data_IF_907171704862
#
_entry.id   IF_907171704862
#
_cell.length_a   1.000
_cell.length_b   1.000
_cell.length_c   1.000
_cell.angle_alpha   90.00
_cell.angle_beta   90.00
_cell.angle_gamma   90.00
#
_symmetry.space_group_name_H-M   'P 1'
#
loop_
_entity.id
_entity.type
_entity.pdbx_description
1 polymer ?
#
# COMPACT_ATOMS: atom_id res chain seq x y z
N UNK A 1 -11.50 -17.08 -0.36
CA UNK A 1 -11.81 -18.54 0.49
C UNK A 1 -12.22 -19.34 -0.24
N UNK A 2 -13.67 -19.54 -0.66
CA UNK A 2 -13.68 -20.07 -2.71
C UNK A 2 -12.57 -20.82 -3.18
N UNK A 3 -12.15 -19.76 -3.86
CA UNK A 3 -10.97 -20.11 -4.80
C UNK A 3 -9.44 -20.72 -3.56
N UNK A 4 -9.48 -20.04 -2.26
CA UNK A 4 -8.48 -20.69 -1.55
C UNK A 4 -8.63 -22.45 -1.23
N UNK A 5 -9.61 -22.52 -1.32
CA UNK A 5 -10.18 -24.00 -0.62
C UNK A 5 -10.34 -24.84 -1.92
N UNK A 6 -10.77 -24.48 -3.45
CA UNK A 6 -10.51 -24.90 -4.03
C UNK A 6 -9.03 -25.03 -4.92
N UNK A 7 -8.27 -24.13 -4.51
CA UNK A 7 -6.73 -24.48 -5.08
C UNK A 7 -6.09 -25.58 -4.05
N UNK A 8 -6.71 -25.65 -2.56
CA UNK A 8 -6.31 -26.55 -1.94
C UNK A 8 -6.93 -28.06 -2.35
N UNK A 9 -7.94 -28.35 -2.45
CA UNK A 9 -8.86 -29.58 -2.65
C UNK A 9 -7.65 -30.20 -4.04
N UNK A 10 -7.66 -29.22 -5.34
CA UNK A 10 -7.28 -29.28 -6.38
C UNK A 10 -5.79 -29.61 -6.14
N UNK A 11 -5.21 -29.05 -5.23
CA UNK A 11 -3.47 -29.05 -5.47
C UNK A 11 -3.15 -29.36 -3.88
N UNK A 12 -3.03 -30.73 -3.02
CA UNK A 12 -3.32 -31.07 -2.13
C UNK A 12 -1.51 -30.82 -1.30
N UNK A 13 -0.65 -31.21 -2.66
CA UNK A 13 0.67 -30.94 -2.15
C UNK A 13 1.26 -29.09 -2.22
N UNK A 14 0.56 -28.57 -2.88
CA UNK A 14 0.77 -27.23 -3.40
C UNK A 14 1.03 -26.43 -2.05
N UNK A 15 1.91 -25.49 -1.84
CA UNK A 15 2.06 -24.46 -0.42
C UNK A 15 0.95 -22.78 -0.75
N UNK A 16 0.29 -23.05 -0.04
CA UNK A 16 -0.33 -21.68 -0.28
C UNK A 16 -0.15 -21.28 0.79
N UNK A 17 -0.51 -19.71 0.96
CA UNK A 17 -1.09 -18.39 2.04
C UNK A 17 -2.24 -18.75 2.70
N UNK A 18 -2.59 -18.62 3.94
CA UNK A 18 -3.64 -18.72 4.09
C UNK A 18 -4.18 -17.43 4.42
N UNK A 19 -5.26 -17.35 3.86
CA UNK A 19 -5.87 -16.25 3.42
C UNK A 19 -6.30 -15.07 4.44
N UNK A 20 -6.37 -15.59 5.60
CA UNK A 20 -6.31 -14.66 7.42
C UNK A 20 -5.73 -14.40 8.10
N UNK A 21 -4.44 -15.18 8.12
CA UNK A 21 -3.17 -15.02 8.79
C UNK A 21 -2.03 -14.39 7.85
N UNK A 22 -2.24 -14.99 6.63
CA UNK A 22 -0.93 -15.34 5.31
C UNK A 22 0.13 -16.30 5.87
N UNK A 23 -0.03 -17.05 6.82
CA UNK A 23 0.59 -17.70 7.11
C UNK A 23 0.63 -18.93 6.09
N UNK A 24 1.90 -19.87 5.57
CA UNK A 24 2.42 -20.80 4.23
C UNK A 24 1.77 -22.14 4.83
N UNK A 25 1.03 -22.50 4.56
CA UNK A 25 0.56 -24.03 4.46
C UNK A 25 -0.05 -24.89 3.40
N UNK A 26 0.60 -26.61 3.66
CA UNK A 26 0.21 -27.33 2.29
C UNK A 26 -1.61 -27.45 1.83
N UNK A 27 -1.87 -26.93 0.93
CA UNK A 27 -2.87 -27.42 0.84
C UNK A 27 -3.82 -28.36 1.37
N UNK A 28 -3.21 -29.77 1.43
CA UNK A 28 -3.79 -30.78 2.38
C UNK A 28 -4.32 -29.93 3.89
N UNK A 29 -3.71 -28.91 4.30
CA UNK A 29 -3.73 -28.74 5.66
C UNK A 29 -4.69 -27.35 5.99
N UNK A 30 -5.00 -27.13 5.00
CA UNK A 30 -4.93 -25.53 4.81
C UNK A 30 -7.02 -25.86 5.52
N UNK A 31 -7.51 -26.27 5.73
CA UNK A 31 -9.03 -26.66 6.32
C UNK A 31 -8.56 -27.07 7.66
N UNK A 32 -7.92 -28.13 8.08
CA UNK A 32 -7.44 -28.12 9.16
C UNK A 32 -6.57 -26.84 9.92
N UNK A 33 -6.20 -26.05 9.35
CA UNK A 33 -5.48 -24.88 10.02
C UNK A 33 -6.32 -24.06 9.94
N UNK A 34 -7.26 -23.68 9.04
CA UNK A 34 -8.45 -22.83 9.41
C UNK A 34 -9.60 -23.10 10.78
N UNK A 35 -9.66 -24.44 10.66
CA UNK A 35 -10.04 -24.74 12.09
C UNK A 35 -9.69 -24.82 12.84
N UNK A 36 -8.61 -25.06 13.36
CA UNK A 36 -7.67 -25.38 14.27
C UNK A 36 -7.13 -23.66 15.00
N UNK A 37 -6.82 -22.78 13.73
CA UNK A 37 -6.14 -21.52 14.31
C UNK A 37 -7.03 -20.02 14.13
N UNK A 38 -8.13 -20.55 12.85
CA UNK A 38 -9.20 -19.57 13.23
C UNK A 38 -10.77 -19.85 13.53
N UNK A 39 -10.60 -21.02 14.71
CA UNK A 39 -12.23 -21.46 15.10
C UNK A 39 -12.25 -20.29 15.42
N UNK A 40 -14.14 -20.48 15.57
CA UNK A 40 -14.71 -19.21 15.96
C UNK A 40 -14.52 -17.44 15.19
N UNK A 41 -13.35 -17.28 14.40
CA UNK A 41 -13.13 -16.19 13.51
C UNK A 41 -14.32 -16.16 12.60
N UNK A 42 -15.31 -15.84 12.35
CA UNK A 42 -15.91 -15.28 10.76
C UNK A 42 -14.99 -14.66 10.01
N UNK A 43 -14.78 -15.33 8.90
CA UNK A 43 -13.30 -15.10 7.83
C UNK A 43 -13.52 -13.85 7.65
N UNK A 44 -12.90 -12.18 8.46
CA UNK A 44 -13.60 -10.70 8.22
C UNK A 44 -13.20 -10.51 6.61
N UNK A 45 -12.50 -11.23 5.67
CA UNK A 45 -13.02 -11.12 4.51
C UNK A 45 -12.60 -11.96 3.39
N UNK A 46 -13.82 -12.04 2.68
CA UNK A 46 -13.66 -13.75 1.55
C UNK A 46 -13.34 -13.02 0.78
N UNK A 47 -12.91 -14.17 -0.11
CA UNK A 47 -12.12 -13.34 -1.26
C UNK A 47 -13.81 -13.07 -2.82
N UNK A 48 -14.48 -12.25 -2.10
CA UNK A 48 -15.93 -12.26 -2.57
C UNK A 48 -15.59 -10.20 -2.58
N UNK A 49 -14.50 -10.30 -1.64
CA UNK A 49 -14.19 -8.68 -1.31
C UNK A 49 -13.37 -7.88 -2.12
N UNK A 50 -13.94 -7.52 -3.00
CA UNK A 50 -13.60 -7.27 -4.04
C UNK A 50 -12.89 -5.46 -3.83
N UNK A 51 -12.57 -5.28 -2.52
CA UNK A 51 -11.85 -3.91 -2.09
C UNK A 51 -10.92 -3.89 -0.62
N UNK A 52 -10.18 -3.55 -1.32
CA UNK A 52 -9.36 -3.41 0.07
C UNK A 52 -8.37 -2.45 0.81
N UNK A 53 -8.38 -1.79 1.54
CA UNK A 53 -7.64 -0.19 2.15
C UNK A 53 -6.68 -0.69 2.34
N UNK A 54 -5.60 0.64 2.16
CA UNK A 54 -4.50 0.57 2.80
C UNK A 54 -3.71 1.97 3.41
N UNK A 55 -2.68 2.36 3.78
CA UNK A 55 -2.42 3.96 4.03
C UNK A 55 -1.75 4.16 2.66
N UNK A 56 -1.93 5.33 2.23
CA UNK A 56 -1.22 6.20 0.85
C UNK A 56 -0.09 6.96 1.62
N UNK A 57 0.78 6.52 0.69
CA UNK A 57 2.45 7.92 0.75
C UNK A 57 2.13 8.86 -0.42
N UNK A 58 1.96 8.50 -1.76
CA UNK A 58 1.68 9.56 -2.84
C UNK A 58 1.44 10.61 -2.23
N UNK A 59 -0.03 11.25 -1.59
CA UNK A 59 -0.58 12.41 -1.44
C UNK A 59 -0.46 13.70 -0.23
N UNK A 60 0.75 12.69 0.72
CA UNK A 60 1.27 13.19 1.68
C UNK A 60 2.00 14.53 1.49
N UNK A 61 2.91 14.13 0.57
CA UNK A 61 3.77 15.12 0.12
C UNK A 61 3.06 16.94 -0.28
N UNK A 62 2.20 16.85 -1.64
CA UNK A 62 1.50 17.89 -1.44
C UNK A 62 1.00 18.60 -0.34
N UNK A 63 0.62 18.24 0.46
CA UNK A 63 -0.37 18.31 1.34
C UNK A 63 0.41 19.61 2.45
N UNK A 64 1.74 18.95 1.91
CA UNK A 64 2.75 20.11 2.88
C UNK A 64 2.76 21.17 1.73
N UNK A 65 2.70 21.46 0.67
CA UNK A 65 3.02 22.33 0.05
C UNK A 65 1.74 23.30 0.30
N UNK A 66 1.04 23.43 0.38
CA UNK A 66 -0.85 24.10 0.70
C UNK A 66 -0.50 25.11 2.01
N UNK A 67 0.49 24.94 3.43
CA UNK A 67 0.55 25.70 4.50
C UNK A 67 1.67 26.61 4.08
N UNK A 68 2.87 25.70 3.26
CA UNK A 68 3.89 26.86 2.78
C UNK A 68 3.54 27.87 2.22
N UNK A 69 2.81 27.37 0.86
CA UNK A 69 2.45 28.70 -0.04
C UNK A 69 1.72 29.96 0.87
N UNK A 70 0.85 29.40 1.64
CA UNK A 70 -0.28 30.24 2.85
C UNK A 70 0.72 31.07 3.46
N UNK A 71 2.09 30.47 3.69
CA UNK A 71 2.77 31.17 4.44
C UNK A 71 3.69 32.23 3.52
N UNK A 72 3.98 31.82 2.19
CA UNK A 72 4.29 32.56 1.51
C UNK A 72 4.18 33.70 1.33
N UNK A 73 2.55 33.33 0.69
CA UNK A 73 1.43 34.25 0.05
C UNK A 73 1.27 35.58 1.34
N UNK A 74 1.36 35.14 2.84
CA UNK A 74 1.23 36.17 4.04
C UNK A 74 2.48 36.71 3.97
N UNK A 75 3.51 36.33 4.47
CA UNK A 75 4.72 37.25 3.82
C UNK A 75 5.14 38.22 2.46
N UNK A 76 4.22 37.61 1.46
CA UNK A 76 4.39 38.68 0.52
C UNK A 76 3.15 39.60 0.23
N UNK A 77 1.94 39.51 1.01
CA UNK A 77 1.17 40.84 1.71
C UNK A 77 1.98 41.43 2.56
N UNK A 78 2.51 41.11 3.62
CA UNK A 78 2.41 41.89 4.39
C UNK A 78 3.42 42.99 3.89
N UNK A 79 4.71 42.65 2.59
CA UNK A 79 5.27 44.01 2.28
C UNK A 79 4.68 44.75 1.44
N UNK A 80 3.51 44.39 0.59
CA UNK A 80 2.68 45.02 -0.08
C UNK A 80 1.58 46.01 0.61
N UNK A 81 1.22 45.38 1.68
CA UNK A 81 -0.24 45.95 2.17
C UNK A 81 0.39 47.20 2.67
N UNK A 82 1.82 47.44 3.77
CA UNK A 82 2.57 48.47 4.52
C UNK A 82 1.63 48.54 5.82
N UNK A 83 0.59 47.78 6.60
CA UNK A 83 -0.25 47.73 7.44
C UNK A 83 -0.50 46.32 7.72
N UNK A 84 -0.33 46.38 9.73
CA UNK A 84 0.09 45.56 10.04
C UNK A 84 -1.47 45.15 11.17
N UNK A 85 -2.47 44.75 10.27
CA UNK A 85 -3.23 44.45 11.02
C UNK A 85 -3.50 42.99 11.99
N UNK A 86 -3.36 43.41 13.26
CA UNK A 86 -3.77 41.81 14.32
C UNK A 86 -3.89 40.92 14.37
N UNK A 87 -5.31 41.12 13.39
CA UNK A 87 -6.53 40.18 12.95
C UNK A 87 -5.83 38.96 11.37
N UNK A 88 -4.89 39.70 11.28
CA UNK A 88 -4.50 39.06 9.84
C UNK A 88 -3.02 38.30 10.26
N UNK A 89 -2.27 38.67 11.28
CA UNK A 89 -1.44 38.23 12.09
C UNK A 89 -1.52 36.59 12.50
N UNK A 90 -2.65 37.04 13.10
CA UNK A 90 -3.28 35.94 13.90
C UNK A 90 -3.96 35.14 12.75
N UNK A 91 -4.79 35.06 12.14
CA UNK A 91 -5.39 34.36 11.77
C UNK A 91 -4.06 33.52 10.33
N UNK A 92 -2.65 33.82 9.93
CA UNK A 92 -1.71 33.58 8.87
C UNK A 92 -0.71 32.63 10.70
N UNK A 93 -1.18 32.93 11.61
CA UNK A 93 -0.58 32.06 12.84
C UNK A 93 -1.10 30.90 12.80
N UNK A 94 -2.98 31.11 12.85
CA UNK A 94 -3.58 29.86 13.06
C UNK A 94 -3.84 29.04 11.94
N UNK A 95 -3.83 29.57 10.63
CA UNK A 95 -3.28 28.59 9.19
C UNK A 95 -2.02 27.95 9.09
N UNK A 96 -1.34 28.29 9.89
CA UNK A 96 0.71 28.03 9.97
C UNK A 96 -0.17 26.80 10.83
N UNK A 97 -0.50 26.87 12.19
CA UNK A 97 -0.65 26.02 12.93
C UNK A 97 -1.16 24.53 12.57
N UNK A 98 -2.92 25.11 12.21
CA UNK A 98 -3.38 24.05 11.75
C UNK A 98 -2.64 23.11 10.44
N UNK A 99 -1.82 23.65 9.38
CA UNK A 99 -0.74 22.58 9.17
C UNK A 99 -0.28 23.05 8.93
N UNK A 100 0.48 22.34 10.37
CA UNK A 100 1.50 21.51 10.66
C UNK A 100 0.90 20.74 11.60
N UNK A 101 -0.20 20.60 12.23
CA UNK A 101 -0.68 19.63 12.86
C UNK A 101 -0.98 18.18 11.85
N UNK A 102 -1.44 19.18 10.19
CA UNK A 102 -1.94 18.44 9.02
C UNK A 102 -0.25 17.39 8.69
N UNK A 103 0.50 18.20 8.88
CA UNK A 103 1.89 17.68 8.16
C UNK A 103 2.49 17.17 8.77
N UNK A 104 2.29 16.81 10.45
CA UNK A 104 2.53 16.25 11.45
C UNK A 104 2.01 15.13 11.23
N UNK A 105 0.70 14.86 11.51
CA UNK A 105 -0.04 13.58 11.06
C UNK A 105 -0.18 12.71 10.23
N UNK A 106 0.01 13.35 8.87
CA UNK A 106 0.68 13.18 8.03
C UNK A 106 2.39 12.59 7.84
N UNK A 107 3.01 13.00 8.36
CA UNK A 107 4.36 12.84 8.30
C UNK A 107 4.59 11.17 9.55
N UNK A 108 4.01 11.29 11.13
CA UNK A 108 4.36 9.97 11.89
C UNK A 108 2.95 9.13 11.12
N UNK A 109 2.52 9.69 10.18
CA UNK A 109 1.79 8.22 9.24
C UNK A 109 0.40 7.98 9.69
N UNK A 110 -0.04 8.56 10.41
CA UNK A 110 -1.44 8.77 11.05
C UNK A 110 -2.23 8.41 9.47
N UNK A 111 -3.02 7.46 9.73
CA UNK A 111 -3.47 7.01 8.42
C UNK A 111 -5.16 7.34 7.95
N UNK A 112 -4.86 9.18 8.31
CA UNK A 112 -5.54 10.08 7.49
C UNK A 112 -6.16 10.08 5.93
N UNK A 113 -5.64 9.04 5.51
CA UNK A 113 -5.58 9.09 3.84
C UNK A 113 -5.42 7.21 3.40
N UNK A 114 -6.98 6.90 3.26
CA UNK A 114 -6.43 5.49 3.13
C UNK A 114 -6.91 5.14 1.74
N UNK A 115 -6.05 4.94 1.23
CA UNK A 115 -6.11 4.30 -0.23
C UNK A 115 -7.09 2.88 -0.36
N UNK A 116 -8.10 3.06 -1.20
CA UNK A 116 -9.20 2.02 -1.80
C UNK A 116 -8.56 1.20 -2.68
N UNK A 117 -8.01 0.15 -2.82
CA UNK A 117 -7.73 -0.60 -4.35
C UNK A 117 -8.97 -1.45 -4.04
N UNK A 118 -9.96 -1.57 -5.52
CA UNK A 118 -10.72 -2.21 -5.77
C UNK A 118 -10.97 -2.91 -7.52
N UNK A 119 -11.59 -3.82 -7.20
CA UNK A 119 -11.47 -4.81 -8.38
C UNK A 119 -12.95 -4.35 -8.95
N UNK A 120 -13.20 -4.34 -10.37
CA UNK A 120 -13.89 -3.61 -11.42
C UNK A 120 -13.99 -4.44 -12.77
N UNK A 121 -14.30 -5.53 -12.86
CA UNK A 121 -14.67 -6.52 -13.72
C UNK A 121 -13.44 -6.93 -14.20
N UNK A 122 -12.26 -7.22 -14.82
CA UNK A 122 -11.07 -7.41 -15.12
C UNK A 122 -9.83 -6.51 -15.04
N UNK A 123 -10.59 -5.53 -14.28
CA UNK A 123 -9.84 -3.93 -14.28
C UNK A 123 -9.67 -3.69 -12.67
N UNK A 124 -8.68 -2.75 -12.34
CA UNK A 124 -8.20 -2.12 -10.82
C UNK A 124 -8.53 -0.96 -10.75
N UNK A 125 -9.55 -0.33 -9.37
CA UNK A 125 -9.46 0.59 -9.62
C UNK A 125 -9.20 1.12 -8.09
N UNK A 126 -7.88 1.95 -7.73
CA UNK A 126 -7.43 2.82 -7.11
C UNK A 126 -7.89 4.17 -6.63
N UNK A 127 -9.02 4.02 -5.94
CA UNK A 127 -9.70 5.63 -5.20
C UNK A 127 -8.45 6.05 -4.56
N UNK A 128 -8.68 7.42 -4.23
CA UNK A 128 -7.91 7.77 -2.91
C UNK A 128 -8.74 8.65 -1.93
N UNK A 129 -8.53 8.92 -0.47
CA UNK A 129 -9.80 8.98 0.13
C UNK A 129 -10.18 10.36 -0.08
N UNK A 130 -9.39 11.59 -0.75
CA UNK A 130 -10.12 12.58 -1.03
C UNK A 130 -10.67 12.58 -2.14
N UNK A 131 -10.95 11.50 -3.41
CA UNK A 131 -11.72 11.56 -4.22
C UNK A 131 -11.13 12.22 -5.38
N UNK A 132 -9.92 13.25 -5.02
CA UNK A 132 -9.26 13.68 -5.82
C UNK A 132 -8.52 13.08 -7.23
N UNK A 133 -8.27 11.55 -7.36
CA UNK A 133 -7.08 11.09 -7.68
C UNK A 133 -7.88 9.73 -7.97
N UNK A 134 -8.11 9.21 -8.98
CA UNK A 134 -8.67 7.81 -9.63
C UNK A 134 -7.34 7.61 -10.75
N UNK A 135 -6.68 6.09 -10.02
CA UNK A 135 -5.75 5.60 -11.01
C UNK A 135 -6.95 3.99 -11.29
N UNK A 136 -7.07 4.10 -12.63
CA UNK A 136 -7.88 2.90 -13.31
C UNK A 136 -6.59 2.06 -14.11
N UNK A 137 -6.94 0.93 -13.68
CA UNK A 137 -6.24 -0.01 -14.65
C UNK A 137 -7.51 -1.28 -15.59
N UNK A 138 -8.06 -0.48 -16.65
CA UNK A 138 -9.06 -1.49 -17.53
C UNK A 138 -8.74 -2.58 -17.55
N UNK A 139 -7.80 -3.45 -17.63
CA UNK A 139 -7.41 -4.75 -17.47
C UNK A 139 -5.63 -5.08 -16.99
N UNK A 140 -5.31 -6.41 -16.05
CA UNK A 140 -4.62 -6.44 -15.91
C UNK A 140 -3.71 -7.12 -16.98
N UNK A 141 -2.51 -6.81 -17.52
CA UNK A 141 -1.95 -7.77 -18.69
C UNK A 141 -0.34 -8.48 -17.80
N UNK A 142 0.50 -7.58 -16.98
CA UNK A 142 1.13 -8.29 -16.23
C UNK A 142 1.59 -7.98 -15.24
N UNK A 143 1.80 -9.17 -14.33
CA UNK A 143 2.06 -8.42 -12.52
C UNK A 143 3.77 -9.03 -12.73
N UNK A 144 3.98 -7.95 -12.00
CA UNK A 144 5.43 -8.29 -11.86
C UNK A 144 5.60 -7.86 -10.16
N UNK A 145 6.44 -8.90 -9.47
CA UNK A 145 6.62 -9.08 -8.25
C UNK A 145 8.16 -8.55 -7.87
N UNK A 146 8.47 -7.79 -6.81
CA UNK A 146 9.50 -7.51 -6.29
C UNK A 146 10.00 -7.26 -4.46
N UNK A 147 10.79 -7.01 -4.29
CA UNK A 147 11.27 -6.18 -3.24
C UNK A 147 11.08 -4.85 -3.06
N UNK A 148 10.35 -4.23 -2.07
CA UNK A 148 10.21 -2.71 -1.16
C UNK A 148 11.61 -2.15 -0.14
N UNK A 149 11.84 -1.32 -1.04
CA UNK A 149 13.02 -0.90 -0.40
C UNK A 149 12.58 0.58 0.86
N UNK A 150 13.33 1.10 1.99
CA UNK A 150 13.16 1.93 2.56
C UNK A 150 14.51 2.66 2.64
N UNK A 151 14.65 4.00 2.64
CA UNK A 151 16.13 4.55 2.76
C UNK A 151 16.01 4.91 4.22
N UNK A 152 16.52 4.47 4.81
CA UNK A 152 16.45 5.44 6.64
C UNK A 152 18.06 5.61 6.71
N UNK A 153 17.67 7.30 6.63
CA UNK A 153 19.22 8.47 7.10
C UNK A 153 18.85 7.55 8.42
N UNK A 154 20.42 7.02 8.98
CA UNK A 154 20.54 6.57 10.42
C UNK A 154 21.17 7.79 10.83
N UNK A 155 20.14 8.48 11.42
CA UNK A 155 20.74 9.73 12.13
C UNK A 155 21.15 9.42 13.78
N UNK A 156 22.38 8.61 13.88
CA UNK A 156 23.21 8.33 15.30
C UNK A 156 24.22 9.62 15.10
N UNK A 157 23.76 11.08 15.60
CA UNK A 157 24.55 11.49 16.48
C UNK A 157 25.80 12.45 15.83
N UNK A 158 25.45 14.24 15.63
CA UNK A 158 26.54 14.90 16.45
C UNK A 158 28.29 14.34 16.20
N UNK A 159 28.55 14.52 15.02
CA UNK A 159 30.09 15.47 14.55
C UNK A 159 29.68 15.48 12.62
N UNK A 160 29.98 16.43 11.97
CA UNK A 160 29.77 16.52 10.32
C UNK A 160 30.52 15.84 9.99
N UNK A 161 29.90 15.30 8.69
CA UNK A 161 30.62 14.47 7.66
C UNK A 161 30.43 13.02 7.59
N UNK A 162 28.85 12.59 6.32
CA UNK A 162 28.96 11.59 5.95
C UNK A 162 28.00 11.07 6.86
N UNK A 163 26.79 10.96 6.83
CA UNK A 163 25.43 10.34 7.47
C UNK A 163 24.98 9.37 6.16
N UNK A 164 25.45 7.62 6.27
CA UNK A 164 25.51 6.59 5.69
C UNK A 164 23.92 6.73 5.79
N UNK A 165 23.44 6.11 3.74
CA UNK A 165 22.19 5.72 3.81
C UNK A 165 21.90 4.06 3.65
N UNK A 166 21.33 3.71 4.66
CA UNK A 166 21.17 2.18 4.72
C UNK A 166 19.57 1.68 3.95
N UNK A 167 19.78 1.15 3.13
CA UNK A 167 19.05 0.75 2.26
C UNK A 167 18.13 -0.44 3.20
N UNK A 168 16.93 -0.07 3.77
CA UNK A 168 16.58 -1.60 4.55
C UNK A 168 15.39 -2.05 3.78
N UNK A 169 15.49 -3.50 3.47
CA UNK A 169 13.96 -4.02 2.95
C UNK A 169 12.99 -4.08 3.85
N UNK A 170 11.93 -2.99 2.79
CA UNK A 170 10.42 -3.27 3.68
C UNK A 170 9.55 -3.97 3.64
N UNK A 171 9.71 -4.98 2.87
CA UNK A 171 8.59 -6.28 2.81
C UNK A 171 9.05 -6.28 1.18
N UNK A 172 7.92 -6.73 0.36
CA UNK A 172 7.23 -7.13 -0.99
C UNK A 172 6.57 -6.14 -1.69
N UNK A 173 6.14 -6.30 -3.14
CA UNK A 173 5.31 -5.77 -3.54
C UNK A 173 5.14 -6.22 -5.10
N UNK A 174 4.07 -6.01 -5.67
CA UNK A 174 2.85 -6.62 -6.68
C UNK A 174 3.01 -5.66 -7.17
N UNK A 175 3.30 -5.36 -8.92
CA UNK A 175 3.09 -4.33 -9.73
C UNK A 175 2.26 -4.90 -11.03
N UNK A 176 0.68 -4.10 -10.49
CA UNK A 176 -0.06 -4.60 -11.68
C UNK A 176 -0.37 -3.36 -13.00
N UNK A 177 0.37 -4.13 -14.13
CA UNK A 177 0.58 -3.13 -15.16
C UNK A 177 -0.51 -3.65 -16.13
N UNK A 178 -0.85 -2.37 -17.24
CA UNK A 178 -1.46 -2.45 -18.24
C UNK A 178 -0.56 -1.52 -19.82
N UNK A 179 0.69 -2.04 -20.16
CA UNK A 179 1.46 -1.41 -20.43
C UNK A 179 2.14 -0.45 -20.04
N UNK A 180 1.94 0.75 -20.29
CA UNK A 180 2.62 2.06 -19.43
C UNK A 180 1.92 2.21 -18.27
N UNK A 181 1.14 2.00 -17.64
CA UNK A 181 -0.17 2.48 -16.88
C UNK A 181 0.07 1.12 -15.66
N UNK A 182 0.33 1.34 -14.13
CA UNK A 182 0.82 0.65 -13.38
C UNK A 182 0.01 0.90 -11.89
N UNK A 183 0.06 -0.22 -11.16
CA UNK A 183 -0.41 0.28 -9.71
C UNK A 183 0.22 -0.98 -9.21
N UNK A 184 1.22 0.04 -8.03
CA UNK A 184 1.80 -0.69 -7.59
C UNK A 184 1.49 -0.92 -5.84
N UNK A 185 1.64 -2.16 -5.47
CA UNK A 185 0.91 -2.56 -4.09
C UNK A 185 2.04 -3.34 -2.97
N UNK A 186 2.28 -2.49 -1.92
CA UNK A 186 3.35 -3.13 -1.34
C UNK A 186 2.55 -3.92 -0.07
N UNK A 187 3.43 -4.87 0.52
CA UNK A 187 2.80 -5.89 2.00
C UNK A 187 4.25 -5.68 2.35
N UNK A 188 3.95 -5.19 3.83
CA UNK A 188 5.44 -4.59 5.21
C UNK A 188 6.04 -6.36 5.40
N UNK A 189 4.83 -7.67 4.75
CA UNK A 189 6.01 -8.75 5.53
C UNK A 189 5.54 -9.80 4.01
N UNK A 190 6.75 -10.48 3.78
CA UNK A 190 6.55 -11.18 2.64
C UNK A 190 5.63 -12.46 3.13
N UNK A 191 4.49 -12.85 2.05
CA UNK A 191 3.67 -13.91 1.99
C UNK A 191 3.65 -15.08 1.80
N UNK A 192 4.63 -15.47 0.95
CA UNK A 192 5.69 -16.81 0.03
C UNK A 192 5.41 -16.31 -1.06
N UNK A 193 4.63 -15.11 -1.40
CA UNK A 193 4.39 -15.10 -3.13
C UNK A 193 5.42 -15.94 -4.37
N UNK A 194 6.42 -15.33 -3.97
CA UNK A 194 7.68 -16.21 -4.93
C UNK A 194 7.69 -17.49 -5.19
N UNK A 195 7.27 -18.71 -3.68
CA UNK A 195 6.80 -20.18 -3.72
C UNK A 195 5.20 -20.66 -4.12
N UNK A 196 4.29 -19.62 -4.34
CA UNK A 196 3.09 -20.08 -4.42
C UNK A 196 2.84 -20.09 -5.90
N UNK A 197 2.90 -18.98 -6.31
CA UNK A 197 2.80 -18.67 -7.38
C UNK A 197 3.53 -18.34 -8.85
N UNK A 198 2.90 -18.92 -10.14
CA UNK A 198 3.81 -19.16 -11.45
C UNK A 198 3.02 -17.20 -12.05
N UNK A 199 3.43 -17.29 -13.35
CA UNK A 199 2.98 -16.44 -14.10
C UNK A 199 3.13 -14.86 -13.97
N UNK A 200 4.15 -14.56 -13.18
CA UNK A 200 5.09 -13.14 -12.54
C UNK A 200 6.24 -12.78 -13.68
N UNK A 201 6.06 -11.55 -13.64
CA UNK A 201 7.95 -11.14 -14.06
C UNK A 201 8.53 -10.40 -12.77
N UNK A 202 10.33 -10.64 -12.93
CA UNK A 202 10.55 -10.28 -11.35
C UNK A 202 10.96 -8.70 -11.67
N UNK A 203 10.42 -8.32 -11.43
CA UNK A 203 10.54 -6.78 -10.78
C UNK A 203 11.52 -6.23 -9.95
N UNK A 204 12.59 -5.43 -10.25
CA UNK A 204 13.46 -4.85 -9.57
C UNK A 204 13.12 -4.02 -8.49
N UNK A 205 13.98 -3.42 -7.77
CA UNK A 205 13.90 -2.87 -6.06
C UNK A 205 13.07 -1.67 -6.61
N UNK A 206 12.07 -1.07 -5.45
CA UNK A 206 10.91 -0.61 -5.66
C UNK A 206 11.41 0.24 -4.24
N UNK A 207 11.52 1.85 -4.34
CA UNK A 207 11.21 2.47 -3.56
C UNK A 207 9.79 3.19 -3.33
N UNK A 208 9.15 3.19 -4.52
CA UNK A 208 7.73 3.89 -4.56
C UNK A 208 6.37 2.82 -4.68
N UNK A 209 5.63 2.93 -4.11
CA UNK A 209 4.17 2.09 -4.30
C UNK A 209 3.14 3.09 -3.69
N UNK A 210 2.06 2.98 -4.24
CA UNK A 210 1.01 3.28 -4.30
C UNK A 210 -0.05 3.25 -3.16
N UNK A 211 -0.41 1.73 -2.59
CA UNK A 211 -0.91 1.16 -1.58
C UNK A 211 0.04 0.62 -0.74
N UNK A 212 -0.28 0.23 0.68
CA UNK A 212 0.59 -0.54 1.49
C UNK A 212 -0.84 -1.53 1.87
N UNK A 213 -0.78 -2.29 1.49
CA UNK A 213 -2.16 -3.60 2.02
C UNK A 213 -1.47 -4.53 3.09
N UNK A 214 -2.43 -4.74 4.33
CA UNK A 214 -1.85 -5.87 5.48
C UNK A 214 -1.91 -7.11 4.69
N UNK A 215 -0.87 -8.31 5.51
CA UNK A 215 -0.51 -9.71 4.57
C UNK A 215 -1.71 -10.16 4.11
N UNK A 216 -2.97 -10.13 5.28
CA UNK A 216 -4.20 -11.19 4.68
C UNK A 216 -5.01 -9.93 3.43
N UNK A 217 -5.11 -9.12 3.07
CA UNK A 217 -5.28 -8.25 2.48
C UNK A 217 -4.54 -8.54 1.10
N UNK A 218 -3.25 -8.87 1.04
CA UNK A 218 -2.41 -8.99 -0.18
C UNK A 218 -2.40 -10.60 -0.72
N UNK A 219 -2.99 -11.09 0.59
CA UNK A 219 -3.02 -12.58 0.33
C UNK A 219 -4.74 -12.67 -0.75
N UNK A 220 -5.60 -12.34 -0.24
CA UNK A 220 -6.83 -12.16 -0.85
C UNK A 220 -6.46 -11.22 -2.33
N UNK A 221 -5.70 -10.29 -2.64
CA UNK A 221 -5.28 -9.91 -3.26
C UNK A 221 -4.55 -11.01 -4.78
N UNK A 222 -3.50 -11.70 -4.06
CA UNK A 222 -2.91 -12.99 -4.85
C UNK A 222 -4.20 -13.84 -5.30
N UNK A 223 -5.32 -14.23 -4.52
CA UNK A 223 -5.97 -15.16 -5.18
C UNK A 223 -7.00 -14.66 -6.01
N UNK A 224 -7.38 -13.41 -5.84
CA UNK A 224 -8.31 -12.60 -6.98
C UNK A 224 -7.47 -12.50 -8.15
N UNK A 225 -6.12 -12.17 -8.42
CA UNK A 225 -5.34 -12.44 -9.45
C UNK A 225 -5.31 -14.08 -10.26
N UNK A 226 -5.67 -14.43 -9.44
CA UNK A 226 -5.02 -16.31 -9.98
C UNK A 226 -6.65 -16.53 -9.99
N UNK A 227 -8.20 -15.82 -9.62
CA UNK A 227 -9.22 -16.24 -10.41
C UNK A 227 -9.15 -15.26 -11.25
N UNK A 228 -8.67 -14.18 -11.82
CA UNK A 228 -8.59 -13.90 -13.37
C UNK A 228 -7.81 -14.57 -13.91
N UNK A 229 -7.00 -15.42 -13.35
CA UNK A 229 -6.30 -16.28 -14.80
C UNK A 229 -4.88 -15.34 -14.82
N UNK A 230 -4.29 -14.47 -14.16
CA UNK A 230 -3.04 -13.54 -14.12
C UNK A 230 -2.09 -14.62 -13.02
N UNK A 231 -2.31 -15.30 -12.50
CA UNK A 231 -1.46 -16.03 -11.51
C UNK A 231 -1.67 -17.48 -11.73
N UNK A 232 -1.16 -18.35 -12.01
CA UNK A 232 -0.98 -19.85 -11.50
C UNK A 232 -0.23 -20.10 -10.51
N UNK A 233 -0.45 -21.52 -9.67
CA UNK A 233 0.20 -22.32 -8.91
C UNK A 233 1.03 -22.72 -9.30
N UNK A 234 2.18 -23.05 -8.69
CA UNK A 234 4.16 -23.13 -9.08
C UNK A 234 3.17 -24.84 -8.39
N UNK A 235 3.63 -25.50 -10.37
CA UNK A 235 3.83 -26.68 -9.47
C UNK A 235 4.81 -27.13 -9.18
N UNK A 236 5.02 -27.77 -7.79
CA UNK A 236 6.04 -28.74 -7.00
C UNK A 236 6.55 -29.85 -7.73
#
# INVERSE_FOLDING_TARGET
MATASRLATDHPAAVLPCPVCAATVKGANLDRHLGKVHSGQRPVRSSAMRSWRGPERLIARPLVIVPLLAVVASLVWQEVSGTVEDVFILGAAGALGVGLIICGLVVYGAPLFRGRLSVNGDGFVLSHTLGLRRRQLSRVDRVEAGSAYLVRSSGSNAEGIGGTTSEEQAGSFLKLRNGRRHITVRCKHSTGFRKTWTGWEQAGRSRRWHITLDPADFVALQYTLSDLGLLALRPR
#
